data_IF_865567469041
#
_entry.id   IF_865567469041
#
_cell.length_a   1.000
_cell.length_b   1.000
_cell.length_c   1.000
_cell.angle_alpha   90.00
_cell.angle_beta   90.00
_cell.angle_gamma   90.00
#
_symmetry.space_group_name_H-M   'P 1'
#
loop_
_entity.id
_entity.type
_entity.pdbx_description
1 polymer ?
#
# COMPACT_ATOMS: atom_id res chain seq x y z
N UNK A 1 1.51 -1.63 -13.28
CA UNK A 1 1.47 -0.72 -13.74
C UNK A 1 2.55 -0.55 -14.88
N UNK A 2 4.36 -0.48 -14.11
CA UNK A 2 5.35 -0.11 -14.89
C UNK A 2 5.52 -0.98 -16.04
N UNK A 3 5.32 -2.25 -16.21
CA UNK A 3 5.56 -3.44 -17.12
C UNK A 3 4.73 -3.11 -17.91
N UNK A 4 3.54 -2.98 -17.70
CA UNK A 4 2.41 -2.91 -18.62
C UNK A 4 2.48 -1.50 -19.54
N UNK A 5 2.34 -0.48 -18.62
CA UNK A 5 2.86 1.00 -19.63
C UNK A 5 4.23 1.03 -20.49
N UNK A 6 5.33 0.68 -19.71
CA UNK A 6 6.73 0.77 -20.26
C UNK A 6 6.41 -0.15 -21.54
N UNK A 7 6.07 -1.79 -21.58
CA UNK A 7 6.02 -2.58 -22.68
C UNK A 7 4.67 -2.44 -23.89
N UNK A 8 4.03 -0.96 -23.34
CA UNK A 8 3.09 -1.20 -24.42
C UNK A 8 3.79 0.23 -25.62
N UNK A 9 4.54 1.27 -24.82
CA UNK A 9 5.16 1.86 -25.79
C UNK A 9 6.56 1.05 -26.36
N UNK A 10 7.34 0.32 -25.73
CA UNK A 10 8.21 -0.36 -26.55
C UNK A 10 7.70 -1.68 -27.64
N UNK A 11 6.66 -1.49 -28.00
CA UNK A 11 6.11 -2.42 -28.90
C UNK A 11 6.20 -3.96 -28.16
N UNK A 12 6.39 -4.45 -26.99
CA UNK A 12 6.89 -5.65 -26.54
C UNK A 12 5.65 -6.11 -25.49
N UNK A 13 5.64 -7.41 -25.62
CA UNK A 13 4.79 -8.20 -24.15
C UNK A 13 5.58 -7.82 -23.37
N UNK A 14 4.84 -7.65 -22.38
CA UNK A 14 4.40 -7.87 -21.08
C UNK A 14 5.95 -8.74 -19.67
N UNK A 15 6.79 -8.44 -19.28
CA UNK A 15 6.94 -9.44 -18.62
C UNK A 15 6.91 -10.89 -17.47
N UNK A 16 5.64 -10.12 -17.41
CA UNK A 16 4.68 -10.78 -16.37
C UNK A 16 3.93 -11.95 -17.50
N UNK A 17 3.64 -12.04 -18.64
CA UNK A 17 3.76 -13.32 -19.93
C UNK A 17 4.61 -13.11 -20.32
N UNK A 18 5.15 -13.04 -20.82
CA UNK A 18 6.35 -13.43 -21.55
C UNK A 18 7.61 -13.89 -21.11
N UNK A 19 7.78 -13.72 -19.88
CA UNK A 19 8.69 -14.28 -18.86
C UNK A 19 8.19 -15.20 -18.27
N UNK A 20 6.77 -15.83 -17.95
CA UNK A 20 6.16 -16.87 -17.17
C UNK A 20 6.71 -15.93 -15.58
N UNK A 21 5.83 -14.88 -15.53
CA UNK A 21 6.21 -14.43 -14.08
C UNK A 21 4.57 -14.97 -13.71
N UNK A 22 3.71 -14.47 -14.67
CA UNK A 22 2.33 -15.03 -13.96
C UNK A 22 2.15 -16.30 -13.57
N UNK A 23 3.06 -17.34 -13.86
CA UNK A 23 3.28 -18.68 -13.11
C UNK A 23 3.94 -18.91 -12.43
N UNK A 24 5.32 -18.23 -12.10
CA UNK A 24 5.79 -18.24 -10.80
C UNK A 24 5.06 -17.54 -9.75
N UNK A 25 4.29 -16.68 -9.76
CA UNK A 25 3.60 -16.12 -8.95
C UNK A 25 2.19 -16.74 -8.88
N UNK A 26 1.95 -17.53 -9.21
CA UNK A 26 0.55 -18.11 -9.27
C UNK A 26 -0.49 -17.45 -8.19
N UNK A 27 -1.22 -16.90 -8.56
CA UNK A 27 -1.85 -15.71 -7.69
C UNK A 27 -3.22 -16.60 -8.10
N UNK A 28 -4.05 -16.78 -7.07
CA UNK A 28 -5.47 -17.50 -7.10
C UNK A 28 -6.53 -16.09 -7.93
N UNK A 29 -6.18 -15.54 -8.57
CA UNK A 29 -7.15 -13.95 -8.74
C UNK A 29 -7.56 -15.14 -10.08
N UNK A 30 -8.72 -14.54 -10.83
CA UNK A 30 -9.66 -15.22 -12.09
C UNK A 30 -9.30 -15.01 -13.10
N UNK A 31 -8.46 -13.85 -12.93
CA UNK A 31 -7.71 -13.38 -14.61
C UNK A 31 -6.14 -13.43 -14.16
N UNK A 32 -5.01 -13.85 -13.67
CA UNK A 32 -4.63 -14.23 -13.00
C UNK A 32 -3.00 -13.23 -13.87
N UNK A 33 -3.60 -13.71 -15.76
CA UNK A 33 -2.57 -13.81 -16.51
C UNK A 33 -2.29 -11.65 -17.23
N UNK A 34 -3.70 -11.57 -16.52
CA UNK A 34 -3.81 -10.40 -17.21
C UNK A 34 -4.43 -8.87 -16.12
N UNK A 35 -4.45 -9.57 -14.98
CA UNK A 35 -4.90 -8.63 -13.77
C UNK A 35 -3.72 -7.33 -13.42
N UNK A 36 -4.43 -6.57 -13.31
CA UNK A 36 -3.24 -4.77 -13.21
C UNK A 36 -3.50 -4.71 -11.54
N UNK A 37 -4.53 -5.15 -11.12
CA UNK A 37 -4.94 -4.41 -9.38
C UNK A 37 -6.11 -3.33 -9.78
N UNK A 38 -6.32 -3.42 -10.70
CA UNK A 38 -6.96 -1.92 -10.82
C UNK A 38 -8.55 -2.80 -10.91
N UNK A 39 -9.59 -2.12 -9.87
CA UNK A 39 -10.89 -3.46 -10.32
C UNK A 39 -11.02 -4.33 -8.94
N UNK A 40 -9.72 -4.71 -8.25
CA UNK A 40 -9.62 -5.65 -6.94
C UNK A 40 -10.73 -5.32 -5.98
N UNK A 41 -11.39 -6.10 -5.55
CA UNK A 41 -12.43 -6.22 -4.43
C UNK A 41 -11.34 -6.79 -3.16
N UNK A 42 -11.40 -6.62 -2.16
CA UNK A 42 -10.89 -6.14 -0.94
C UNK A 42 -10.18 -8.66 -0.49
N UNK A 43 -11.40 -8.67 -1.63
CA UNK A 43 -11.17 -10.39 -0.95
C UNK A 43 -9.98 -10.92 -2.01
N UNK A 44 -9.86 -10.56 -3.44
CA UNK A 44 -8.44 -9.98 -4.18
C UNK A 44 -7.54 -9.55 -3.73
N UNK A 45 -7.63 -8.39 -3.27
CA UNK A 45 -6.12 -7.88 -2.90
C UNK A 45 -5.59 -8.75 -1.73
N UNK A 46 -7.09 -9.36 -0.36
CA UNK A 46 -6.36 -10.22 0.85
C UNK A 46 -5.83 -11.80 -0.41
N UNK A 47 -6.33 -12.60 -1.16
CA UNK A 47 -5.48 -13.56 -2.45
C UNK A 47 -3.94 -13.10 -2.97
N UNK A 48 -3.57 -11.94 -2.90
CA UNK A 48 -2.02 -11.88 -3.30
C UNK A 48 -0.89 -11.66 -2.23
N UNK A 49 -0.66 -12.69 -2.24
CA UNK A 49 0.15 -12.99 -1.06
C UNK A 49 1.86 -13.75 -1.60
N UNK A 50 2.42 -13.13 -2.59
CA UNK A 50 3.95 -13.63 -2.85
C UNK A 50 4.81 -13.70 -1.76
N UNK A 51 5.45 -14.54 -2.20
CA UNK A 51 6.91 -14.33 -1.45
C UNK A 51 7.94 -13.56 -1.38
N UNK A 52 8.61 -12.72 -0.82
CA UNK A 52 9.90 -12.13 -1.34
C UNK A 52 10.99 -12.34 -2.89
N UNK A 53 11.14 -13.29 -2.92
CA UNK A 53 12.08 -14.08 -4.31
C UNK A 53 10.97 -13.22 -5.20
N UNK A 54 9.86 -13.48 -5.74
CA UNK A 54 9.25 -13.51 -6.88
C UNK A 54 9.01 -12.45 -6.97
N UNK A 55 8.87 -10.99 -5.72
CA UNK A 55 9.00 -9.81 -5.58
C UNK A 55 10.26 -9.32 -6.68
N UNK A 56 10.92 -9.12 -5.71
CA UNK A 56 12.34 -9.36 -5.93
C UNK A 56 12.65 -9.23 -7.55
N UNK A 57 12.87 -10.80 -7.83
CA UNK A 57 13.05 -11.15 -9.11
C UNK A 57 12.08 -10.05 -10.50
N UNK A 58 10.48 -10.34 -10.01
CA UNK A 58 9.65 -9.78 -11.24
C UNK A 58 10.71 -7.73 -11.08
N UNK A 59 11.00 -7.07 -10.31
CA UNK A 59 11.42 -6.11 -9.78
C UNK A 59 12.40 -5.94 -10.75
N UNK A 60 13.56 -6.70 -10.44
CA UNK A 60 14.69 -6.63 -11.47
C UNK A 60 14.28 -6.84 -13.06
N UNK A 61 13.60 -7.77 -13.58
CA UNK A 61 13.32 -7.96 -14.83
C UNK A 61 12.71 -7.01 -15.38
N UNK A 62 11.81 -6.21 -14.36
CA UNK A 62 11.07 -5.31 -15.08
C UNK A 62 11.90 -3.99 -15.44
N UNK A 63 12.42 -3.58 -14.21
CA UNK A 63 13.72 -2.50 -14.34
C UNK A 63 14.36 -2.50 -15.36
N UNK A 64 15.22 -3.77 -15.79
CA UNK A 64 16.45 -4.13 -16.78
C UNK A 64 15.59 -4.06 -18.04
N UNK A 65 14.34 -4.66 -18.37
CA UNK A 65 13.35 -3.55 -19.62
C UNK A 65 13.14 -2.49 -19.92
N UNK A 66 12.77 -2.17 -18.72
CA UNK A 66 12.58 -0.70 -18.70
C UNK A 66 13.80 0.48 -18.94
N UNK A 67 14.82 0.09 -18.31
CA UNK A 67 16.41 0.62 -18.29
C UNK A 67 17.31 0.53 -19.83
N UNK A 68 16.31 -0.80 -20.58
CA UNK A 68 16.60 -1.09 -22.00
C UNK A 68 16.21 -0.19 -22.82
N UNK A 69 15.21 0.02 -22.37
CA UNK A 69 13.90 0.44 -23.10
C UNK A 69 14.49 2.19 -23.36
N UNK A 70 14.52 2.82 -22.19
CA UNK A 70 15.01 4.26 -21.88
C UNK A 70 16.40 4.81 -22.69
N UNK A 71 16.77 3.44 -22.92
CA UNK A 71 18.42 3.84 -23.27
C UNK A 71 18.16 4.13 -25.02
N UNK A 72 17.19 3.82 -25.58
CA UNK A 72 16.86 4.09 -27.22
C UNK A 72 16.18 5.44 -27.63
N UNK A 73 15.38 5.97 -26.31
CA UNK A 73 14.69 7.17 -26.30
C UNK A 73 15.46 8.62 -26.19
N UNK A 74 15.05 9.25 -27.39
CA UNK A 74 16.07 10.37 -27.50
C UNK A 74 15.24 11.58 -27.21
N UNK A 75 15.93 12.47 -26.97
CA UNK A 75 14.94 13.84 -26.39
C UNK A 75 13.35 14.13 -27.28
N UNK A 76 13.84 14.20 -28.52
CA UNK A 76 12.21 14.14 -29.59
C UNK A 76 11.39 13.62 -29.47
N UNK A 77 11.83 12.28 -29.11
CA UNK A 77 10.34 11.33 -28.66
C UNK A 77 9.80 11.23 -27.75
N UNK A 78 9.87 11.94 -26.91
CA UNK A 78 9.10 12.62 -25.63
C UNK A 78 8.15 12.98 -26.15
N UNK A 79 8.04 14.03 -27.34
CA UNK A 79 6.95 14.75 -27.60
C UNK A 79 5.73 14.14 -28.30
N UNK A 80 5.89 12.59 -29.12
CA UNK A 80 5.27 11.87 -29.51
C UNK A 80 4.03 11.36 -28.75
N UNK A 81 2.76 11.37 -29.73
CA UNK A 81 1.56 10.91 -29.29
C UNK A 81 1.43 9.81 -29.06
N UNK A 82 1.62 8.98 -27.32
CA UNK A 82 1.13 7.37 -27.66
C UNK A 82 -0.31 7.20 -27.03
N UNK A 83 -0.99 8.18 -26.57
CA UNK A 83 -2.54 7.60 -26.42
C UNK A 83 -3.18 8.88 -26.64
N UNK A 84 -4.26 8.48 -27.87
CA UNK A 84 -5.48 9.82 -28.30
C UNK A 84 -6.21 9.98 -27.18
N UNK A 85 -6.56 8.51 -26.29
CA UNK A 85 -8.04 9.25 -25.84
C UNK A 85 -8.06 9.86 -24.58
N UNK A 86 -7.22 10.86 -24.14
CA UNK A 86 -6.96 11.69 -23.37
C UNK A 86 -7.26 13.23 -24.16
N UNK A 87 -7.58 14.21 -23.58
CA UNK A 87 -7.35 15.35 -23.42
C UNK A 87 -6.45 16.40 -22.43
N UNK A 88 -5.66 16.94 -22.47
CA UNK A 88 -5.24 16.76 -24.01
C UNK A 88 -4.03 15.39 -24.05
N UNK A 89 -3.79 15.21 -25.31
CA UNK A 89 -3.52 13.42 -25.85
C UNK A 89 -1.98 13.13 -24.63
N UNK A 90 -1.87 12.19 -24.39
CA UNK A 90 -0.87 11.60 -23.66
C UNK A 90 0.20 11.26 -24.50
N UNK A 91 1.61 11.83 -23.87
CA UNK A 91 3.22 12.07 -24.70
C UNK A 91 3.65 11.02 -24.09
N UNK A 92 4.80 10.31 -25.07
CA UNK A 92 5.47 9.23 -24.20
C UNK A 92 6.35 9.72 -22.95
N UNK A 93 6.75 11.10 -23.33
CA UNK A 93 7.34 12.60 -22.10
C UNK A 93 5.94 12.30 -20.77
N UNK A 94 4.70 11.89 -20.71
CA UNK A 94 4.20 12.17 -20.16
C UNK A 94 3.61 11.12 -19.27
N UNK A 95 4.08 9.77 -20.13
CA UNK A 95 3.82 8.86 -19.76
C UNK A 95 4.61 8.24 -19.06
N UNK A 96 5.89 8.10 -19.31
CA UNK A 96 6.81 7.76 -18.36
C UNK A 96 7.12 8.46 -16.90
N UNK A 97 6.89 9.82 -17.53
CA UNK A 97 6.85 11.00 -15.82
C UNK A 97 5.59 9.52 -15.28
N UNK A 98 4.42 9.48 -15.24
CA UNK A 98 3.38 9.04 -14.84
C UNK A 98 3.53 7.93 -14.43
N UNK A 99 4.70 6.48 -15.01
CA UNK A 99 4.82 5.08 -14.70
C UNK A 99 6.00 5.49 -12.86
N UNK A 100 7.29 6.68 -12.99
CA UNK A 100 8.16 7.11 -12.01
C UNK A 100 7.05 7.80 -10.87
N UNK A 101 5.51 8.35 -11.21
CA UNK A 101 5.02 9.40 -10.12
C UNK A 101 3.80 7.79 -9.43
N UNK A 102 3.71 6.80 -10.25
CA UNK A 102 2.89 5.49 -9.36
C UNK A 102 3.84 5.15 -8.72
N UNK A 103 5.14 4.88 -9.45
CA UNK A 103 6.12 3.74 -8.38
C UNK A 103 6.36 4.83 -6.70
N UNK A 104 6.62 6.01 -6.89
CA UNK A 104 6.91 6.86 -6.02
C UNK A 104 5.90 6.47 -4.83
N UNK A 105 4.41 6.67 -5.59
CA UNK A 105 3.48 6.91 -4.66
C UNK A 105 3.47 5.38 -4.05
N UNK A 106 3.77 4.39 -4.43
CA UNK A 106 3.71 3.30 -4.32
C UNK A 106 4.24 2.73 -3.16
N UNK A 107 5.81 3.12 -3.38
CA UNK A 107 7.03 3.35 -2.40
C UNK A 107 6.51 3.67 -1.36
N UNK A 108 5.60 4.96 -1.25
CA UNK A 108 5.35 5.20 0.03
C UNK A 108 4.09 4.83 1.08
N UNK A 109 3.63 4.10 0.21
CA UNK A 109 2.27 3.40 0.81
C UNK A 109 2.85 2.28 1.27
N UNK A 110 3.89 1.14 0.69
CA UNK A 110 4.34 0.67 0.99
C UNK A 110 5.27 0.40 2.22
N UNK A 111 5.71 1.72 2.67
CA UNK A 111 6.47 2.09 3.33
C UNK A 111 5.81 2.35 4.80
N UNK A 112 4.67 2.97 4.45
CA UNK A 112 3.51 3.80 5.21
C UNK A 112 2.94 2.41 6.21
N UNK A 113 2.22 1.04 5.70
CA UNK A 113 1.84 -0.06 5.88
C UNK A 113 3.21 -1.14 6.54
N UNK A 114 4.30 -0.67 6.12
CA UNK A 114 5.49 -1.57 6.92
C UNK A 114 5.52 -0.93 8.35
N UNK A 115 5.47 0.39 8.30
CA UNK A 115 5.50 1.24 9.73
C UNK A 115 4.27 0.76 10.65
N UNK A 116 3.26 0.60 10.15
CA UNK A 116 2.22 0.80 11.16
C UNK A 116 2.07 -1.07 11.24
N UNK A 117 2.64 -1.48 10.40
CA UNK A 117 2.89 -3.39 10.78
C UNK A 117 3.86 -3.68 12.03
N UNK A 118 4.94 -2.81 12.34
CA UNK A 118 6.02 -2.99 12.91
C UNK A 118 5.47 -2.34 14.83
N UNK A 119 4.79 -1.20 14.58
CA UNK A 119 4.31 -0.32 15.50
C UNK A 119 3.10 -1.63 16.04
N UNK A 120 2.25 -1.71 15.24
CA UNK A 120 1.19 -2.74 15.87
C UNK A 120 1.79 -4.14 16.74
N UNK A 121 2.97 -4.84 15.82
CA UNK A 121 3.64 -5.77 16.69
C UNK A 121 4.35 -5.28 17.68
N UNK A 122 4.89 -4.16 17.78
CA UNK A 122 5.44 -3.87 19.40
C UNK A 122 4.39 -3.30 20.31
N UNK A 123 3.04 -2.82 19.96
CA UNK A 123 2.20 -2.84 21.08
C UNK A 123 1.39 -3.69 21.27
N UNK A 124 1.65 -5.16 20.60
CA UNK A 124 0.93 -6.40 21.32
C UNK A 124 2.12 -6.75 22.35
N UNK A 125 3.32 -6.74 22.30
CA UNK A 125 4.43 -7.33 23.07
C UNK A 125 4.47 -5.83 24.48
N UNK A 126 4.46 -4.86 24.44
CA UNK A 126 4.19 -4.04 25.28
C UNK A 126 2.95 -3.76 26.17
N UNK A 127 1.58 -4.58 25.86
CA UNK A 127 0.36 -5.06 26.96
C UNK A 127 0.88 -6.17 27.82
N UNK A 128 1.79 -6.15 28.65
CA UNK A 128 1.81 -6.71 29.68
C UNK A 128 1.46 -6.23 30.96
N UNK A 129 -0.01 -7.03 31.63
CA UNK A 129 -1.25 -6.71 31.97
C UNK A 129 -0.29 -6.48 33.28
N UNK A 130 -0.61 -4.94 33.70
CA UNK A 130 -0.48 -4.16 34.85
C UNK A 130 -0.40 -5.24 36.00
N UNK A 131 0.91 -5.18 37.33
CA UNK A 131 1.39 -6.19 38.20
C UNK A 131 0.44 -5.56 39.27
N UNK A 132 -0.79 -6.56 39.50
CA UNK A 132 -1.96 -6.38 40.98
C UNK A 132 -0.98 -6.00 41.90
N UNK A 133 -1.65 -4.54 41.99
CA UNK A 133 -0.91 -3.74 43.45
C UNK A 133 -1.94 -4.78 44.44
N UNK A 134 -1.51 -5.82 45.04
CA UNK A 134 -1.88 -6.64 46.20
C UNK A 134 -2.17 -5.43 47.19
N UNK A 135 -3.47 -5.11 47.37
CA UNK A 135 -4.09 -4.12 48.76
C UNK A 135 -4.04 -5.02 49.58
N UNK A 136 -3.40 -4.41 50.39
CA UNK A 136 -3.39 -5.08 51.91
C UNK A 136 -4.76 -4.57 52.78
N UNK A 137 -5.25 -5.50 53.08
CA UNK A 137 -6.33 -5.37 53.68
C UNK A 137 -6.04 -4.88 55.53
N UNK A 138 -6.91 -3.67 55.45
CA UNK A 138 -6.85 -2.95 57.14
C UNK A 138 -6.21 -1.68 57.22
N UNK A 139 -7.10 -0.43 56.92
CA UNK A 139 -6.92 0.61 57.50
C UNK A 139 -8.07 1.39 57.67
N UNK A 140 -9.18 1.39 58.83
CA UNK A 140 -10.01 1.91 58.79
C UNK A 140 -10.25 3.13 58.95
N UNK A 141 -10.63 3.56 58.10
CA UNK A 141 -10.88 5.25 57.99
C UNK A 141 -12.31 5.63 58.94
N UNK A 142 -11.57 6.89 59.58
CA UNK A 142 -12.67 6.95 60.29
C UNK A 142 -13.85 8.33 59.74
N UNK A 143 -14.92 7.95 60.09
CA UNK A 143 -16.13 8.95 59.64
C UNK A 143 -16.11 10.24 60.47
N UNK A 144 -15.46 11.42 59.71
CA UNK A 144 -16.26 12.62 60.68
C UNK A 144 -17.92 12.64 60.18
N UNK A 145 -18.86 13.15 60.98
CA UNK A 145 -19.98 13.56 60.84
C UNK A 145 -20.40 14.69 60.63
N UNK A 146 -21.18 15.20 59.39
CA UNK A 146 -21.87 16.02 59.79
C UNK A 146 -21.69 17.69 58.78
N UNK A 147 -22.10 17.71 57.69
CA UNK A 147 -22.83 18.99 56.74
C UNK A 147 -23.75 18.77 56.00
N UNK A 148 -25.27 19.16 56.09
CA UNK A 148 -26.34 18.94 55.37
C UNK A 148 -26.54 20.27 54.55
N UNK A 149 -26.90 20.06 53.04
CA UNK A 149 -27.85 20.63 52.46
C UNK A 149 -27.54 21.95 51.62
N UNK A 150 -27.33 21.86 50.24
CA UNK A 150 -28.83 22.79 49.63
C UNK A 150 -29.06 22.49 47.89
N UNK A 151 -29.93 22.21 47.56
CA UNK A 151 -30.40 21.73 46.10
C UNK A 151 -30.14 23.29 45.14
N UNK A 152 -29.98 22.64 44.04
CA UNK A 152 -29.93 23.75 43.26
C UNK A 152 -31.26 24.01 42.21
N UNK A 153 -32.25 25.13 42.09
CA UNK A 153 -33.39 24.72 41.28
C UNK A 153 -33.25 24.58 39.54
N UNK A 154 -33.81 23.34 39.09
CA UNK A 154 -33.81 23.98 37.05
C UNK A 154 -34.42 24.70 37.36
N UNK A 155 -34.35 25.10 35.93
CA UNK A 155 -35.65 26.00 35.10
C UNK A 155 -35.83 25.54 33.90
N UNK A 156 -37.11 25.06 33.65
CA UNK A 156 -37.73 24.80 32.26
C UNK A 156 -38.28 25.85 31.44
N UNK A 157 -37.70 26.27 30.16
CA UNK A 157 -38.90 26.60 29.06
C UNK A 157 -38.33 25.62 28.14
#
# INVERSE_FOLDING_TARGET
MQDDHVSEVAGTEHAWTADGWADRFALPLPDAATATGYGHTPGDVAAVRPTAQPLRGYLAAVTERTTAYLRTVGPDDLDQVVDERWDPPVTLGVRLVSVVDDDAQHTGQAALLRGVLERSCDRSVRRRPDRSVRRRPGRSVRRRPGRSVRRRPGRSV
#
